data_IF_388611767663
#
_entry.id   IF_388611767663
#
_cell.length_a   1.000
_cell.length_b   1.000
_cell.length_c   1.000
_cell.angle_alpha   90.00
_cell.angle_beta   90.00
_cell.angle_gamma   90.00
#
_symmetry.space_group_name_H-M   'P 1'
#
loop_
_entity.id
_entity.type
_entity.pdbx_description
1 polymer ?
#
# COMPACT_ATOMS: atom_id res chain seq x y z
N UNK A 1 14.00 37.69 23.29
CA UNK A 1 14.74 38.27 23.81
C UNK A 1 14.65 38.49 25.40
N UNK A 2 13.40 38.96 25.56
CA UNK A 2 13.24 38.93 26.99
C UNK A 2 12.48 37.82 27.91
N UNK A 3 12.50 36.64 27.59
CA UNK A 3 11.55 35.46 27.44
C UNK A 3 13.04 34.77 28.01
N UNK A 4 13.96 34.56 27.49
CA UNK A 4 15.77 34.07 27.86
C UNK A 4 16.07 35.04 28.87
N UNK A 5 15.98 36.01 29.62
CA UNK A 5 16.27 37.01 30.47
C UNK A 5 16.02 35.87 32.12
N UNK A 6 14.56 36.02 31.30
CA UNK A 6 13.35 35.41 32.84
C UNK A 6 13.84 33.71 32.89
N UNK A 7 14.25 32.96 32.08
CA UNK A 7 14.85 31.48 32.14
C UNK A 7 16.25 31.63 33.03
N UNK A 8 17.03 32.52 32.43
CA UNK A 8 17.99 32.81 32.91
C UNK A 8 18.31 32.87 34.96
N UNK A 9 17.39 33.87 35.29
CA UNK A 9 16.73 34.36 36.33
C UNK A 9 16.22 33.52 37.28
N UNK A 10 15.24 32.49 36.67
CA UNK A 10 14.40 31.37 37.51
C UNK A 10 15.84 30.28 37.72
N UNK A 11 16.29 30.06 36.88
CA UNK A 11 17.28 28.80 36.74
C UNK A 11 18.10 29.56 37.55
N UNK A 12 19.55 30.79 38.11
CA UNK A 12 19.62 30.89 38.98
C UNK A 12 19.14 31.08 40.77
N UNK A 13 17.80 31.33 40.78
CA UNK A 13 17.34 30.92 41.91
C UNK A 13 16.69 29.63 42.42
N UNK A 14 16.72 29.25 41.39
CA UNK A 14 16.38 27.21 41.54
C UNK A 14 18.06 26.90 42.33
N UNK A 15 18.86 27.36 41.85
CA UNK A 15 20.56 26.79 41.84
C UNK A 15 20.64 27.30 43.75
N UNK A 16 20.25 29.11 43.78
CA UNK A 16 20.30 29.04 45.17
C UNK A 16 19.38 28.29 46.24
N UNK A 17 18.19 28.26 45.86
CA UNK A 17 17.40 27.52 47.24
C UNK A 17 17.83 26.27 47.17
N UNK A 18 18.55 25.50 46.14
CA UNK A 18 18.77 23.97 45.99
C UNK A 18 20.06 23.99 46.97
N UNK A 19 20.79 25.59 46.62
CA UNK A 19 21.92 25.41 47.61
C UNK A 19 22.08 25.48 48.68
N UNK A 20 21.07 25.80 49.85
CA UNK A 20 20.33 25.82 50.93
C UNK A 20 19.77 24.56 51.48
N UNK A 21 19.34 23.64 50.80
CA UNK A 21 18.85 22.62 51.66
C UNK A 21 19.96 21.96 51.70
N UNK A 22 20.24 21.29 52.52
CA UNK A 22 20.97 20.36 53.54
C UNK A 22 19.99 19.12 53.66
N UNK A 23 20.26 18.52 52.48
CA UNK A 23 19.14 17.53 52.57
C UNK A 23 20.28 16.26 53.74
N UNK A 24 19.81 16.07 54.48
CA UNK A 24 19.94 14.70 55.73
C UNK A 24 19.72 13.77 55.15
N UNK A 25 20.46 13.15 54.16
CA UNK A 25 19.89 12.05 53.87
C UNK A 25 20.63 10.45 54.88
N UNK A 26 19.37 10.25 55.32
CA UNK A 26 20.20 8.93 55.85
C UNK A 26 21.42 8.08 55.59
N UNK A 27 22.50 7.90 56.18
CA UNK A 27 23.14 6.99 55.44
C UNK A 27 22.51 5.57 54.95
N UNK A 28 22.72 5.24 53.42
CA UNK A 28 22.29 4.19 53.08
C UNK A 28 20.83 4.38 52.20
N UNK A 29 20.29 5.62 52.41
CA UNK A 29 19.16 5.76 51.50
C UNK A 29 19.24 5.92 50.07
N UNK A 30 20.79 6.09 49.71
CA UNK A 30 21.11 6.47 48.31
C UNK A 30 21.14 5.27 48.16
N UNK A 31 21.63 4.19 48.78
CA UNK A 31 22.10 2.98 48.31
C UNK A 31 20.75 2.00 47.92
N UNK A 32 19.69 2.23 48.78
CA UNK A 32 18.69 1.65 48.76
C UNK A 32 17.98 2.23 47.68
N UNK A 33 17.88 3.32 47.35
CA UNK A 33 17.10 3.65 45.81
C UNK A 33 17.91 3.02 44.92
N UNK A 34 19.04 3.32 44.49
CA UNK A 34 19.89 2.77 43.58
C UNK A 34 20.14 1.36 43.55
N UNK A 35 19.92 0.46 44.16
CA UNK A 35 19.35 -0.84 44.24
C UNK A 35 18.39 -1.30 43.83
N UNK A 36 17.44 -0.52 44.11
CA UNK A 36 15.75 -0.60 43.39
C UNK A 36 15.77 -0.50 42.32
N UNK A 37 16.29 0.78 41.93
CA UNK A 37 16.48 1.29 40.64
C UNK A 37 17.28 0.00 39.71
N UNK A 38 18.44 -0.30 40.33
CA UNK A 38 18.83 -1.24 39.83
C UNK A 38 18.42 -3.00 39.28
N UNK A 39 17.69 -3.43 40.75
CA UNK A 39 16.37 -4.48 40.32
C UNK A 39 15.69 -3.95 39.40
N UNK A 40 15.11 -2.97 39.09
CA UNK A 40 13.57 -2.63 38.35
C UNK A 40 14.07 -2.84 36.92
N UNK A 41 15.49 -1.97 36.50
CA UNK A 41 16.46 -2.20 34.81
C UNK A 41 16.77 -3.39 34.79
N UNK A 42 17.42 -4.94 36.00
CA UNK A 42 17.52 -5.68 35.71
C UNK A 42 16.19 -6.52 35.27
N UNK A 43 15.28 -6.58 36.04
CA UNK A 43 13.35 -7.25 35.77
C UNK A 43 13.39 -6.90 34.08
N UNK A 44 13.42 -5.50 34.39
CA UNK A 44 13.34 -4.77 32.41
C UNK A 44 13.95 -5.44 31.32
N UNK A 45 14.96 -5.53 31.77
CA UNK A 45 16.19 -6.25 30.99
C UNK A 45 15.61 -7.81 30.54
N UNK A 46 15.29 -8.33 31.75
CA UNK A 46 14.96 -10.03 31.54
C UNK A 46 13.70 -10.28 31.07
N UNK A 47 12.43 -9.16 31.41
CA UNK A 47 11.17 -9.28 30.40
C UNK A 47 11.41 -8.93 29.10
N UNK A 48 12.17 -7.86 28.45
CA UNK A 48 12.49 -7.46 27.07
C UNK A 48 13.63 -8.99 26.44
N UNK A 49 14.27 -9.92 27.17
CA UNK A 49 14.98 -10.89 26.89
C UNK A 49 13.89 -12.19 26.66
N UNK A 50 12.61 -12.03 27.68
CA UNK A 50 11.62 -13.22 27.03
C UNK A 50 10.51 -12.92 26.29
N UNK A 51 10.05 -11.26 26.01
CA UNK A 51 9.92 -11.06 24.69
C UNK A 51 10.05 -11.07 23.27
N UNK A 52 11.63 -10.86 23.52
CA UNK A 52 12.52 -10.89 22.03
C UNK A 52 12.77 -12.46 21.42
N UNK A 53 13.14 -13.41 23.13
CA UNK A 53 12.89 -14.90 22.92
C UNK A 53 11.57 -15.54 22.19
N UNK A 54 10.21 -15.16 22.97
CA UNK A 54 9.32 -15.11 22.28
C UNK A 54 9.37 -15.08 21.18
N UNK A 55 9.43 -13.62 20.58
CA UNK A 55 9.16 -13.28 19.18
C UNK A 55 10.34 -14.07 18.25
N UNK A 56 11.94 -14.27 18.95
CA UNK A 56 12.78 -15.03 17.56
C UNK A 56 12.30 -16.46 18.28
N UNK A 57 11.52 -17.21 18.70
CA UNK A 57 10.60 -18.11 19.00
C UNK A 57 9.72 -18.42 17.48
N UNK A 58 8.98 -17.45 17.48
CA UNK A 58 7.82 -17.62 16.46
C UNK A 58 8.41 -17.06 15.55
N UNK A 59 9.31 -16.45 14.99
CA UNK A 59 9.35 -16.61 13.92
C UNK A 59 10.49 -17.47 13.35
N UNK A 60 11.06 -17.94 14.18
CA UNK A 60 11.75 -19.61 13.79
C UNK A 60 11.00 -20.55 13.82
N UNK A 61 9.62 -20.53 14.29
CA UNK A 61 8.63 -21.13 13.90
C UNK A 61 7.62 -21.42 12.19
N UNK A 62 7.60 -19.56 12.55
CA UNK A 62 7.46 -19.37 10.67
C UNK A 62 8.48 -19.91 10.48
N UNK A 63 9.34 -19.42 10.49
CA UNK A 63 10.31 -19.67 8.94
C UNK A 63 10.60 -21.66 9.00
N UNK A 64 10.43 -22.10 10.06
CA UNK A 64 10.70 -23.41 9.53
C UNK A 64 9.10 -24.09 8.90
N UNK A 65 8.30 -23.00 9.48
CA UNK A 65 6.72 -23.67 8.56
C UNK A 65 6.89 -22.97 7.08
N UNK A 66 7.85 -22.05 6.79
CA UNK A 66 8.18 -21.16 5.25
C UNK A 66 8.86 -22.11 4.50
N UNK A 67 9.92 -22.59 5.54
CA UNK A 67 11.15 -23.83 4.55
C UNK A 67 10.26 -25.02 4.06
N UNK A 68 9.39 -25.55 5.18
CA UNK A 68 8.59 -27.15 5.10
C UNK A 68 7.85 -27.09 3.62
N UNK A 69 7.30 -25.66 3.61
CA UNK A 69 6.54 -25.04 2.46
C UNK A 69 7.26 -25.22 1.21
N UNK A 70 8.41 -24.45 1.42
CA UNK A 70 9.75 -23.86 0.10
C UNK A 70 10.36 -25.23 -0.16
N UNK A 71 9.95 -26.48 0.53
CA UNK A 71 10.50 -27.92 0.02
C UNK A 71 9.39 -28.46 -1.00
N UNK A 72 9.03 -27.44 -2.12
CA UNK A 72 8.35 -28.40 -3.33
C UNK A 72 9.62 -28.91 -3.94
N UNK A 73 9.07 -30.35 -3.91
CA UNK A 73 9.82 -31.23 -5.06
C UNK A 73 10.75 -30.26 -6.20
N UNK A 74 11.60 -30.70 -6.47
CA UNK A 74 12.46 -30.89 -7.66
C UNK A 74 11.62 -31.01 -8.58
N UNK A 75 11.01 -30.28 -9.74
CA UNK A 75 10.67 -31.09 -10.88
C UNK A 75 11.36 -31.79 -11.45
N UNK A 76 10.99 -33.39 -12.01
CA UNK A 76 11.67 -34.22 -12.98
C UNK A 76 12.00 -33.19 -14.06
N UNK A 77 13.03 -33.06 -14.89
CA UNK A 77 13.41 -32.18 -15.88
C UNK A 77 13.01 -32.96 -16.78
N UNK A 78 12.41 -34.19 -16.66
CA UNK A 78 11.91 -34.84 -18.24
C UNK A 78 10.46 -34.75 -18.30
N UNK A 79 9.76 -33.88 -17.90
CA UNK A 79 8.50 -33.91 -17.63
C UNK A 79 7.99 -32.86 -18.84
N UNK A 80 8.55 -32.81 -19.98
CA UNK A 80 7.96 -31.03 -20.99
C UNK A 80 6.49 -31.43 -20.79
N UNK A 81 6.08 -29.87 -19.58
CA UNK A 81 5.23 -29.54 -19.42
C UNK A 81 4.74 -28.57 -21.13
N UNK A 82 3.64 -29.81 -21.56
CA UNK A 82 2.65 -29.61 -22.48
C UNK A 82 2.07 -27.41 -22.17
N UNK A 83 1.92 -27.00 -22.90
CA UNK A 83 0.89 -25.77 -22.25
C UNK A 83 -0.09 -26.33 -21.67
N UNK A 84 0.02 -26.15 -20.10
CA UNK A 84 -1.32 -26.36 -19.92
C UNK A 84 -2.29 -25.19 -20.06
N UNK A 85 -3.28 -25.59 -20.64
CA UNK A 85 -4.66 -24.24 -21.08
C UNK A 85 -4.64 -23.76 -20.14
N UNK A 86 -4.35 -22.62 -20.14
CA UNK A 86 -5.35 -21.44 -19.08
C UNK A 86 -6.42 -21.53 -19.14
N UNK A 87 -6.69 -22.10 -18.44
CA UNK A 87 -8.29 -22.79 -18.11
C UNK A 87 -9.07 -20.80 -18.13
N UNK A 88 -10.16 -20.54 -19.06
CA UNK A 88 -10.67 -19.24 -19.12
C UNK A 88 -11.01 -19.06 -17.16
N UNK A 89 -10.35 -17.66 -16.57
CA UNK A 89 -11.59 -17.61 -15.83
C UNK A 89 -13.28 -17.23 -15.86
N UNK A 90 -13.54 -17.92 -14.80
CA UNK A 90 -15.35 -17.59 -14.66
C UNK A 90 -15.30 -16.25 -14.80
N UNK A 91 -16.52 -15.78 -15.10
CA UNK A 91 -16.79 -14.51 -15.59
C UNK A 91 -17.58 -14.30 -13.49
N UNK A 92 -16.86 -12.74 -13.32
CA UNK A 92 -16.72 -12.41 -12.06
C UNK A 92 -18.36 -12.56 -11.75
N UNK A 93 -19.52 -12.45 -12.48
CA UNK A 93 -20.93 -12.92 -11.98
C UNK A 93 -21.29 -13.99 -12.04
N UNK A 94 -20.09 -15.20 -12.52
CA UNK A 94 -20.19 -16.58 -12.33
C UNK A 94 -20.15 -17.24 -10.62
N UNK A 95 -19.11 -16.10 -9.43
CA UNK A 95 -18.21 -16.68 -8.52
C UNK A 95 -19.26 -16.94 -7.56
N UNK A 96 -18.96 -18.22 -7.06
CA UNK A 96 -19.99 -18.38 -5.76
C UNK A 96 -19.88 -17.16 -5.12
N UNK A 97 -20.79 -16.90 -4.05
CA UNK A 97 -20.41 -16.41 -2.69
C UNK A 97 -19.94 -17.35 -1.30
N UNK A 98 -18.40 -16.56 -1.21
CA UNK A 98 -17.92 -17.21 -0.40
C UNK A 98 -17.49 -16.13 0.90
N UNK A 99 -16.76 -16.44 2.04
CA UNK A 99 -16.61 -15.70 3.78
C UNK A 99 -17.02 -16.19 4.48
N UNK A 100 -16.79 -15.53 5.43
CA UNK A 100 -17.28 -16.24 7.08
C UNK A 100 -18.93 -15.56 7.48
N UNK A 101 -19.12 -14.73 6.81
CA UNK A 101 -21.08 -13.57 6.94
C UNK A 101 -21.98 -14.00 5.58
N UNK A 102 -21.53 -14.78 5.03
CA UNK A 102 -22.67 -15.44 3.73
C UNK A 102 -23.77 -16.14 4.38
N UNK A 103 -24.29 -16.22 5.44
CA UNK A 103 -25.90 -16.59 6.30
C UNK A 103 -26.17 -15.54 6.89
N UNK A 104 -25.47 -13.96 6.74
CA UNK A 104 -26.34 -13.12 7.19
C UNK A 104 -26.93 -12.32 6.08
N UNK A 105 -27.94 -12.90 5.95
CA UNK A 105 -29.30 -12.01 4.67
C UNK A 105 -29.50 -10.78 4.94
N UNK A 106 -29.45 -9.82 6.03
CA UNK A 106 -30.01 -8.76 6.45
C UNK A 106 -28.47 -7.89 5.93
N UNK A 107 -27.12 -8.07 6.16
CA UNK A 107 -26.03 -7.51 5.51
C UNK A 107 -26.11 -7.53 4.20
N UNK A 108 -26.08 -8.44 3.61
CA UNK A 108 -26.09 -8.84 2.03
C UNK A 108 -27.21 -7.29 1.45
N UNK A 109 -28.78 -7.82 2.09
CA UNK A 109 -29.71 -6.66 1.56
C UNK A 109 -29.62 -5.48 2.12
N UNK A 110 -29.02 -4.96 2.94
CA UNK A 110 -28.51 -3.62 3.21
C UNK A 110 -27.56 -3.34 2.26
N UNK A 111 -26.30 -4.15 2.40
CA UNK A 111 -25.18 -3.73 1.57
C UNK A 111 -25.28 -3.37 -0.08
N UNK A 112 -26.60 -4.33 -0.63
CA UNK A 112 -27.22 -4.41 -2.18
C UNK A 112 -27.62 -2.99 -2.19
N UNK A 113 -28.24 -2.52 -1.22
CA UNK A 113 -29.01 -0.91 -1.00
C UNK A 113 -27.90 -0.20 -1.24
N UNK A 114 -26.65 0.03 -0.22
CA UNK A 114 -25.98 1.00 -0.38
C UNK A 114 -25.39 1.33 -1.90
N UNK A 115 -25.45 0.01 -2.54
CA UNK A 115 -24.71 0.24 -4.19
C UNK A 115 -25.93 0.61 -4.78
N UNK A 116 -26.82 0.43 -4.67
CA UNK A 116 -28.22 0.74 -5.34
C UNK A 116 -28.54 2.22 -5.58
N UNK A 117 -28.37 2.99 -4.07
CA UNK A 117 -28.65 4.30 -3.96
C UNK A 117 -27.56 5.24 -4.58
N UNK A 118 -26.36 4.73 -4.97
CA UNK A 118 -24.71 5.39 -4.97
C UNK A 118 -25.24 6.12 -6.73
N UNK A 119 -24.14 6.65 -7.04
CA UNK A 119 -23.88 7.51 -8.05
C UNK A 119 -23.84 6.48 -9.41
N UNK A 120 -23.00 5.09 -8.32
CA UNK A 120 -22.23 4.13 -9.46
C UNK A 120 -23.74 3.11 -9.63
N UNK A 121 -24.99 3.30 -9.50
CA UNK A 121 -25.97 1.92 -9.33
C UNK A 121 -25.59 1.12 -10.40
N UNK A 122 -25.69 -0.47 -10.03
CA UNK A 122 -25.65 -1.14 -11.14
C UNK A 122 -26.87 -1.24 -11.74
N UNK A 123 -26.80 -2.06 -13.05
CA UNK A 123 -28.71 -1.43 -14.51
C UNK A 123 -28.98 -3.18 -13.81
N UNK A 124 -28.29 -4.28 -13.51
CA UNK A 124 -28.66 -5.80 -13.46
C UNK A 124 -28.92 -6.18 -12.18
N UNK A 125 -29.16 -7.26 -12.21
CA UNK A 125 -29.49 -8.35 -10.51
C UNK A 125 -28.03 -8.57 -10.50
N UNK A 126 -28.15 -7.33 -8.67
CA UNK A 126 -26.62 -7.72 -7.84
C UNK A 126 -27.01 -9.10 -7.26
N UNK A 127 -25.63 -9.47 -7.25
CA UNK A 127 -25.27 -10.48 -6.33
C UNK A 127 -24.16 -10.99 -5.36
N UNK A 128 -23.99 -11.26 -4.29
CA UNK A 128 -22.84 -11.36 -3.53
C UNK A 128 -21.99 -12.17 -3.84
N UNK A 129 -20.46 -12.20 -4.47
CA UNK A 129 -19.59 -12.85 -4.46
C UNK A 129 -18.49 -13.30 -2.86
N UNK A 130 -18.87 -12.11 -2.21
CA UNK A 130 -17.92 -12.04 -0.74
C UNK A 130 -18.68 -11.70 0.31
N UNK A 131 -18.45 -12.06 1.45
CA UNK A 131 -19.36 -11.18 2.48
C UNK A 131 -17.92 -11.97 4.26
N UNK A 132 -17.99 -10.62 3.86
CA UNK A 132 -16.95 -11.44 5.30
C UNK A 132 -15.59 -10.50 6.01
N UNK A 133 -15.44 -10.64 7.28
CA UNK A 133 -14.49 -9.60 8.54
C UNK A 133 -13.18 -9.83 8.10
N UNK A 134 -12.58 -8.76 8.51
CA UNK A 134 -10.96 -8.51 8.22
C UNK A 134 -10.81 -9.24 9.92
N UNK A 135 -9.67 -9.72 9.28
CA UNK A 135 -8.73 -10.42 10.86
C UNK A 135 -7.61 -9.71 11.65
N UNK A 136 -7.63 -8.78 10.70
CA UNK A 136 -6.84 -7.70 11.46
C UNK A 136 -7.32 -6.76 12.16
N UNK A 137 -6.93 -6.75 13.85
CA UNK A 137 -7.38 -6.45 15.02
C UNK A 137 -6.91 -4.88 14.68
N UNK A 138 -6.11 -4.30 13.92
CA UNK A 138 -5.90 -2.74 14.40
C UNK A 138 -6.13 -2.17 13.07
N UNK A 139 -7.50 -2.76 12.14
CA UNK A 139 -8.01 -2.80 11.20
C UNK A 139 -8.64 -3.96 10.49
N UNK A 140 -10.04 -3.74 11.44
CA UNK A 140 -11.33 -4.56 11.63
C UNK A 140 -12.10 -4.17 10.74
N UNK A 141 -13.07 -4.28 9.55
CA UNK A 141 -13.91 -3.45 8.84
C UNK A 141 -14.73 -4.98 8.51
N UNK A 142 -15.69 -5.13 8.03
CA UNK A 142 -16.62 -6.18 7.70
C UNK A 142 -16.75 -5.35 6.16
N UNK A 143 -16.91 -6.13 4.42
CA UNK A 143 -16.50 -6.26 3.33
C UNK A 143 -17.70 -7.06 2.39
N UNK A 144 -18.48 -6.47 2.05
CA UNK A 144 -19.12 -7.40 1.31
C UNK A 144 -19.20 -7.01 -0.36
N UNK A 145 -18.73 -8.16 -1.32
CA UNK A 145 -18.38 -7.70 -2.61
C UNK A 145 -19.22 -7.98 -3.51
N UNK A 146 -20.22 -7.21 -3.99
CA UNK A 146 -21.10 -7.07 -4.86
C UNK A 146 -20.94 -7.18 -6.60
N UNK A 147 -21.52 -8.28 -7.32
CA UNK A 147 -20.84 -8.20 -8.28
C UNK A 147 -22.62 -7.93 -9.52
N UNK A 148 -22.13 -7.00 -10.61
CA UNK A 148 -23.43 -7.20 -11.56
C UNK A 148 -22.83 -6.65 -12.57
N UNK A 149 -23.24 -6.25 -13.74
CA UNK A 149 -23.26 -5.56 -14.66
C UNK A 149 -23.61 -3.70 -14.99
N UNK A 150 -23.25 -3.07 -15.25
CA UNK A 150 -22.71 -2.15 -15.46
C UNK A 150 -23.94 -1.30 -16.33
N UNK A 151 -24.06 0.40 -16.61
CA UNK A 151 -24.69 0.45 -17.66
C UNK A 151 -24.18 -0.13 -19.08
N UNK A 152 -22.82 0.41 -19.24
CA UNK A 152 -22.28 -0.21 -20.48
C UNK A 152 -22.20 -1.58 -20.86
N UNK A 153 -22.48 -2.19 -19.95
CA UNK A 153 -22.91 -4.01 -20.18
C UNK A 153 -21.44 -5.03 -19.44
N UNK A 154 -20.36 -4.23 -19.38
CA UNK A 154 -19.20 -4.69 -18.47
C UNK A 154 -19.89 -5.14 -17.25
N UNK A 155 -19.16 -5.68 -16.67
CA UNK A 155 -19.49 -6.37 -15.23
C UNK A 155 -18.69 -5.46 -14.64
N UNK A 156 -19.03 -5.84 -13.01
CA UNK A 156 -19.03 -4.53 -12.17
C UNK A 156 -18.92 -5.00 -10.90
N UNK A 157 -17.60 -4.71 -10.03
CA UNK A 157 -17.76 -5.12 -8.41
C UNK A 157 -17.52 -3.88 -7.65
N UNK A 158 -18.75 -3.76 -6.67
CA UNK A 158 -18.52 -3.16 -5.90
C UNK A 158 -18.16 -3.40 -4.44
N UNK A 159 -17.56 -2.78 -3.33
CA UNK A 159 -17.31 -3.12 -2.18
C UNK A 159 -17.81 -2.59 -1.24
N UNK A 160 -18.96 -3.08 -0.66
CA UNK A 160 -19.32 -2.26 0.78
C UNK A 160 -18.95 -2.21 1.91
N UNK A 161 -18.39 -1.39 2.48
CA UNK A 161 -17.38 -1.65 4.22
C UNK A 161 -18.22 -1.61 5.00
N UNK A 162 -18.07 -1.96 6.38
CA UNK A 162 -18.16 -1.01 7.56
C UNK A 162 -17.15 -0.09 7.61
N UNK A 163 -17.17 1.29 8.52
CA UNK A 163 -16.24 1.49 9.18
C UNK A 163 -15.15 0.59 9.91
N UNK A 164 -13.71 1.33 9.25
CA UNK A 164 -13.03 0.49 10.18
C UNK A 164 -12.71 0.42 11.99
N UNK A 165 -12.55 -0.15 12.28
CA UNK A 165 -12.32 -0.09 13.83
C UNK A 165 -10.87 -0.89 14.28
N UNK A 166 -10.14 0.04 14.86
CA UNK A 166 -8.61 -0.30 15.65
C UNK A 166 -8.81 -0.86 16.49
N UNK A 167 -10.46 -1.04 17.22
CA UNK A 167 -10.75 -1.95 18.57
C UNK A 167 -10.82 -3.57 18.26
N UNK A 168 -11.07 -3.76 16.71
CA UNK A 168 -11.18 -5.23 16.43
C UNK A 168 -13.04 -5.82 16.14
N UNK A 169 -13.62 -4.28 16.57
CA UNK A 169 -15.04 -4.51 16.61
C UNK A 169 -15.91 -3.62 15.72
N UNK A 170 -15.84 -4.07 14.68
CA UNK A 170 -16.55 -3.26 13.56
C UNK A 170 -17.82 -3.03 13.43
N UNK A 171 -18.24 -1.96 13.46
CA UNK A 171 -20.42 -1.33 13.17
C UNK A 171 -20.52 -2.35 12.01
N UNK A 172 -21.08 -3.27 11.91
CA UNK A 172 -21.64 -3.92 11.34
C UNK A 172 -23.24 -3.01 10.69
N UNK A 173 -23.58 -2.11 11.37
CA UNK A 173 -25.24 -1.84 10.97
C UNK A 173 -24.66 -0.47 10.14
N UNK A 174 -23.49 0.78 10.33
CA UNK A 174 -23.02 1.32 9.04
C UNK A 174 -22.43 0.65 8.08
N UNK A 175 -23.06 0.94 6.95
CA UNK A 175 -22.40 0.68 6.05
C UNK A 175 -22.05 1.38 4.74
N UNK A 176 -20.89 1.69 4.00
CA UNK A 176 -20.43 2.59 2.92
C UNK A 176 -20.10 1.75 1.64
N UNK A 177 -20.65 2.43 0.46
CA UNK A 177 -19.94 1.86 -0.79
C UNK A 177 -18.35 2.39 -0.60
N UNK A 178 -17.54 1.55 -0.38
CA UNK A 178 -15.85 2.02 -0.34
C UNK A 178 -15.18 2.12 -1.37
N UNK A 179 -15.36 1.23 -2.80
CA UNK A 179 -14.89 1.27 -3.83
C UNK A 179 -15.53 0.53 -5.17
N UNK A 180 -15.54 1.18 -6.62
CA UNK A 180 -16.57 0.30 -7.53
C UNK A 180 -15.23 0.07 -8.38
N UNK A 181 -15.37 -0.71 -9.43
CA UNK A 181 -14.05 -1.26 -10.36
C UNK A 181 -15.03 -2.14 -11.99
N UNK A 182 -14.76 -1.68 -12.98
CA UNK A 182 -15.16 -2.83 -13.87
C UNK A 182 -13.93 -4.11 -13.93
N UNK A 183 -14.41 -5.01 -14.37
CA UNK A 183 -13.99 -6.20 -14.54
C UNK A 183 -13.54 -6.44 -15.88
N UNK A 184 -12.38 -6.19 -16.26
CA UNK A 184 -11.56 -7.03 -17.65
C UNK A 184 -11.98 -8.48 -18.18
N UNK A 185 -11.99 -8.74 -19.54
CA UNK A 185 -12.02 -10.16 -19.61
C UNK A 185 -11.05 -10.95 -19.29
N UNK A 186 -10.60 -12.01 -18.65
CA UNK A 186 -9.56 -12.87 -18.18
C UNK A 186 -9.02 -12.42 -16.73
N UNK A 187 -9.60 -10.90 -16.46
CA UNK A 187 -9.33 -11.16 -15.18
C UNK A 187 -9.22 -12.07 -14.22
N UNK A 188 -8.67 -12.68 -13.21
CA UNK A 188 -8.50 -13.44 -12.02
C UNK A 188 -8.87 -12.73 -10.83
N UNK A 189 -9.00 -11.38 -10.30
CA UNK A 189 -9.33 -10.95 -9.09
C UNK A 189 -9.55 -9.67 -8.85
N UNK A 190 -10.33 -9.46 -8.48
CA UNK A 190 -10.89 -8.36 -8.04
C UNK A 190 -10.68 -7.49 -6.41
N UNK A 191 -10.51 -6.05 -6.30
CA UNK A 191 -9.99 -6.16 -4.88
C UNK A 191 -9.98 -4.02 -4.85
N UNK A 192 -9.85 -3.73 -4.18
CA UNK A 192 -10.08 -2.34 -3.96
C UNK A 192 -8.73 -2.10 -2.65
N UNK A 193 -8.23 -0.68 -3.24
CA UNK A 193 -7.53 0.02 -1.97
C UNK A 193 -7.49 1.28 -1.48
N UNK A 194 -8.27 1.94 -0.58
CA UNK A 194 -8.52 3.13 -0.15
C UNK A 194 -7.26 3.61 0.41
N UNK A 195 -6.78 4.97 -0.29
CA UNK A 195 -5.86 5.71 0.84
C UNK A 195 -6.22 6.46 1.32
N UNK A 196 -7.57 6.65 1.75
CA UNK A 196 -8.48 7.64 2.48
C UNK A 196 -8.93 7.41 3.41
N UNK A 197 -9.28 7.51 4.67
CA UNK A 197 -10.34 7.20 5.59
C UNK A 197 -11.87 7.24 5.25
N UNK A 198 -12.73 6.91 4.93
CA UNK A 198 -13.77 7.01 4.76
C UNK A 198 -14.83 7.41 5.71
N UNK A 199 -16.12 7.49 5.51
CA UNK A 199 -17.11 8.51 6.59
C UNK A 199 -17.12 7.02 7.70
N UNK A 200 -16.90 7.73 9.04
CA UNK A 200 -16.95 6.91 10.57
C UNK A 200 -15.43 6.20 10.70
N UNK A 201 -14.56 5.98 9.40
CA UNK A 201 -13.17 5.21 9.82
C UNK A 201 -12.71 5.63 11.07
N UNK A 202 -12.01 4.94 12.42
CA UNK A 202 -11.42 5.19 13.26
C UNK A 202 -9.71 5.46 12.62
N UNK A 203 -8.96 6.32 13.01
CA UNK A 203 -7.41 6.71 12.85
C UNK A 203 -6.72 5.22 13.15
N UNK A 204 -6.37 4.86 11.97
CA UNK A 204 -5.09 3.96 12.16
C UNK A 204 -3.85 4.05 12.56
N UNK A 205 -3.08 3.79 13.30
CA UNK A 205 -2.04 4.17 13.91
C UNK A 205 -0.71 4.55 13.09
N UNK A 206 -0.25 4.99 12.57
CA UNK A 206 0.99 5.09 11.30
C UNK A 206 0.33 5.79 10.08
N UNK A 207 -1.09 5.93 10.03
CA UNK A 207 -2.06 6.41 9.01
C UNK A 207 -2.27 4.78 8.10
N UNK A 208 -2.72 4.77 6.98
CA UNK A 208 -2.66 3.81 5.98
C UNK A 208 -3.81 3.93 5.12
N UNK A 209 -3.15 3.19 4.32
CA UNK A 209 -4.31 2.44 2.77
C UNK A 209 -5.24 1.22 3.51
N UNK A 210 -6.33 1.20 3.60
CA UNK A 210 -6.93 -0.22 3.81
C UNK A 210 -7.76 -0.55 2.52
N UNK A 211 -7.45 -1.86 2.21
CA UNK A 211 -7.60 -2.83 0.68
C UNK A 211 -8.69 -4.49 1.58
N UNK A 212 -9.03 -4.74 0.28
CA UNK A 212 -9.66 -5.85 0.52
C UNK A 212 -9.36 -6.78 -1.19
N UNK A 213 -8.64 -8.05 -1.35
CA UNK A 213 -8.84 -8.57 -2.65
C UNK A 213 -9.07 -9.96 -2.45
N UNK A 214 -10.36 -10.53 -3.66
CA UNK A 214 -10.23 -11.48 -3.72
C UNK A 214 -9.93 -12.08 -4.91
N UNK A 215 -9.57 -13.31 -5.42
CA UNK A 215 -9.12 -14.02 -6.31
C UNK A 215 -10.10 -14.97 -6.88
N UNK A 216 -10.34 -15.15 -7.96
CA UNK A 216 -11.31 -16.20 -8.61
C UNK A 216 -11.42 -17.59 -8.23
N UNK A 217 -12.20 -18.24 -7.95
CA UNK A 217 -12.29 -19.39 -6.73
C UNK A 217 -11.23 -20.53 -7.36
N UNK A 218 -10.91 -21.36 -6.62
CA UNK A 218 -9.90 -22.55 -7.12
C UNK A 218 -8.45 -21.80 -7.42
N UNK A 219 -7.95 -20.20 -7.72
CA UNK A 219 -6.44 -19.24 -7.38
C UNK A 219 -6.39 -18.93 -5.66
N UNK A 220 -5.38 -19.85 -5.45
CA UNK A 220 -4.79 -19.38 -4.03
C UNK A 220 -4.03 -18.35 -3.80
N UNK A 221 -3.06 -18.41 -4.69
CA UNK A 221 -1.86 -17.10 -4.60
C UNK A 221 -2.44 -15.64 -5.13
N UNK A 222 -2.88 -15.18 -4.04
CA UNK A 222 -2.95 -13.22 -4.22
C UNK A 222 -2.00 -12.71 -3.81
N UNK A 223 -1.98 -11.37 -3.69
CA UNK A 223 -0.82 -10.50 -3.10
C UNK A 223 -1.16 -8.99 -3.72
N UNK A 224 -0.97 -8.32 -2.42
CA UNK A 224 -1.30 -6.94 -3.08
C UNK A 224 0.60 -6.18 -3.16
N UNK A 225 0.72 -5.92 -4.22
CA UNK A 225 2.08 -5.72 -4.57
C UNK A 225 2.07 -4.25 -4.68
N UNK A 226 2.98 -3.00 -4.15
CA UNK A 226 3.74 -1.83 -4.12
C UNK A 226 4.99 -1.42 -4.55
N UNK A 227 5.44 -0.87 -4.91
CA UNK A 227 6.88 -0.22 -5.26
C UNK A 227 7.22 0.63 -4.21
N UNK A 228 6.04 1.15 -3.49
CA UNK A 228 6.43 2.38 -1.85
C UNK A 228 7.26 1.19 -0.92
N UNK A 229 7.18 0.20 -1.00
CA UNK A 229 7.81 -0.85 0.53
C UNK A 229 8.18 -2.24 -0.28
N UNK A 230 9.59 -2.06 0.33
CA UNK A 230 10.93 -3.28 0.37
C UNK A 230 10.24 -4.57 0.55
N UNK A 231 9.82 -4.48 1.23
CA UNK A 231 9.18 -5.79 2.01
C UNK A 231 7.83 -5.65 2.61
N UNK A 232 6.85 -6.25 2.08
CA UNK A 232 5.59 -6.39 2.37
C UNK A 232 5.97 -7.90 3.56
N UNK A 233 5.38 -7.40 4.33
CA UNK A 233 5.47 -8.72 5.55
C UNK A 233 4.37 -9.56 4.63
N UNK A 234 4.14 -10.59 4.58
CA UNK A 234 3.07 -11.64 4.07
C UNK A 234 1.43 -11.25 4.64
N UNK A 235 0.72 -10.73 4.45
CA UNK A 235 -0.55 -10.41 4.88
C UNK A 235 -0.60 -11.68 5.06
N UNK A 236 -1.48 -12.00 6.59
CA UNK A 236 -1.47 -13.33 6.29
C UNK A 236 -3.11 -13.76 5.83
N UNK A 237 -3.28 -14.60 4.86
CA UNK A 237 -4.27 -14.93 3.90
C UNK A 237 -5.31 -15.91 4.89
N UNK A 238 -5.86 -15.64 5.55
CA UNK A 238 -6.93 -16.19 6.53
C UNK A 238 -7.56 -17.50 5.64
N UNK A 239 -8.37 -16.73 4.41
CA UNK A 239 -8.72 -17.87 3.31
C UNK A 239 -8.38 -17.34 2.03
N UNK A 240 -8.21 -19.05 1.85
CA UNK A 240 -7.35 -18.74 -0.13
C UNK A 240 -7.91 -17.95 -1.09
N UNK A 241 -6.85 -17.28 -1.31
CA UNK A 241 -7.51 -16.17 -2.56
C UNK A 241 -7.99 -15.09 -1.77
N UNK A 242 -8.17 -14.70 -1.01
CA UNK A 242 -8.46 -13.64 -0.06
C UNK A 242 -7.25 -13.05 0.61
N UNK A 243 -6.75 -11.57 0.33
CA UNK A 243 -6.30 -10.91 1.39
C UNK A 243 -6.58 -9.44 1.60
N UNK A 244 -6.22 -8.82 2.69
CA UNK A 244 -6.75 -7.83 3.90
C UNK A 244 -5.79 -7.00 3.66
N UNK A 245 -4.98 -5.91 2.84
CA UNK A 245 -4.00 -5.59 2.70
C UNK A 245 -4.00 -3.82 3.68
N UNK A 246 -3.59 -4.08 4.25
CA UNK A 246 -3.25 -2.77 5.42
C UNK A 246 -1.48 -2.02 5.14
N UNK A 247 -1.69 -0.63 4.39
CA UNK A 247 -0.53 -0.48 4.05
C UNK A 247 -0.05 0.67 4.58
N UNK A 248 0.89 1.41 4.27
CA UNK A 248 1.52 2.98 5.00
C UNK A 248 1.01 4.32 4.12
N UNK A 249 0.50 5.46 4.83
CA UNK A 249 -0.13 6.46 4.05
C UNK A 249 1.17 6.19 2.93
N UNK A 250 0.14 6.79 1.92
CA UNK A 250 0.81 7.22 0.66
C UNK A 250 0.61 6.37 -0.61
N UNK A 251 0.22 5.26 -0.53
CA UNK A 251 -0.32 3.76 -0.81
C UNK A 251 -1.56 4.07 -1.58
N UNK A 252 -2.03 3.74 -2.55
CA UNK A 252 -3.42 3.66 -2.89
C UNK A 252 -3.14 2.56 -4.38
N UNK A 253 -4.33 2.55 -5.19
CA UNK A 253 -4.89 1.88 -6.43
C UNK A 253 -3.94 2.61 -7.39
N UNK A 254 -3.37 3.90 -6.90
CA UNK A 254 -2.42 4.34 -8.24
C UNK A 254 -0.61 3.40 -8.09
N UNK A 255 -0.41 2.92 -6.97
CA UNK A 255 0.97 2.56 -7.02
C UNK A 255 0.90 1.46 -6.25
N UNK A 256 -0.30 0.59 -6.39
CA UNK A 256 -0.28 -0.55 -5.83
C UNK A 256 -1.03 -1.54 -7.15
N UNK A 257 -0.92 -3.29 -6.84
CA UNK A 257 -1.65 -4.07 -8.14
C UNK A 257 -2.06 -5.11 -7.77
N UNK A 258 -2.10 -6.13 -8.05
CA UNK A 258 -2.85 -6.80 -7.25
C UNK A 258 -2.42 -8.52 -8.14
N UNK A 259 -1.24 -8.84 -7.60
CA UNK A 259 -0.54 -10.14 -7.96
C UNK A 259 -1.17 -11.30 -8.02
N UNK A 260 -1.47 -12.01 -8.79
CA UNK A 260 -2.32 -13.18 -9.05
C UNK A 260 -1.56 -14.44 -9.51
N UNK A 261 -1.26 -15.56 -9.00
CA UNK A 261 -0.52 -16.58 -9.23
C UNK A 261 -1.36 -17.76 -9.95
N UNK A 262 -1.61 -18.02 -10.68
CA UNK A 262 -2.58 -18.47 -11.55
C UNK A 262 -2.73 -19.88 -11.14
N UNK A 263 -1.48 -20.67 -11.32
CA UNK A 263 -0.92 -22.28 -10.88
C UNK A 263 0.81 -22.11 -10.41
N UNK A 264 0.73 -23.04 -9.78
CA UNK A 264 2.13 -23.00 -9.56
C UNK A 264 3.72 -22.75 -10.75
N UNK A 265 4.26 -22.31 -10.81
CA UNK A 265 5.16 -21.97 -11.77
C UNK A 265 4.59 -20.95 -13.22
N UNK A 266 3.71 -20.85 -13.32
CA UNK A 266 3.20 -19.68 -13.71
C UNK A 266 3.91 -18.49 -13.92
N UNK A 267 3.86 -17.79 -14.63
CA UNK A 267 4.08 -16.17 -13.99
C UNK A 267 2.71 -15.22 -13.52
N UNK A 268 2.89 -14.92 -12.24
CA UNK A 268 2.09 -13.66 -12.29
C UNK A 268 1.67 -13.01 -12.94
N UNK A 269 0.69 -12.73 -12.61
CA UNK A 269 -0.18 -11.58 -13.37
C UNK A 269 -0.91 -10.71 -12.50
N UNK A 270 -0.63 -8.78 -13.20
CA UNK A 270 -0.89 -7.81 -12.58
C UNK A 270 -2.15 -7.29 -13.05
N UNK A 271 -2.93 -7.01 -11.77
CA UNK A 271 -4.44 -7.01 -12.20
C UNK A 271 -4.18 -5.15 -11.36
N UNK A 272 -5.40 -4.63 -11.96
CA UNK A 272 -5.80 -3.20 -11.27
C UNK A 272 -6.51 -3.62 -9.71
N UNK A 273 -5.93 -2.80 -8.68
CA UNK A 273 -7.37 -2.42 -7.64
C UNK A 273 -7.91 -1.12 -7.48
N UNK A 274 -9.05 -0.99 -7.21
CA UNK A 274 -9.72 0.03 -7.70
C UNK A 274 -9.97 0.97 -6.26
N UNK A 275 -10.06 2.04 -6.89
CA UNK A 275 -9.60 3.57 -5.93
C UNK A 275 -10.33 3.58 -5.03
N UNK A 276 -10.22 4.15 -3.78
CA UNK A 276 -11.38 4.41 -2.70
C UNK A 276 -12.19 5.33 -3.36
N UNK A 277 -13.62 5.46 -3.40
CA UNK A 277 -14.52 6.35 -3.90
C UNK A 277 -13.98 8.01 -3.33
N UNK A 278 -14.07 7.89 -2.56
CA UNK A 278 -13.10 9.56 -1.91
C UNK A 278 -11.01 9.66 -2.36
N UNK A 279 -10.67 8.57 -2.73
CA UNK A 279 -9.25 8.73 -3.60
C UNK A 279 -9.17 9.75 -4.33
N UNK A 280 -8.39 9.71 -4.84
CA UNK A 280 -7.68 10.83 -6.43
C UNK A 280 -8.60 9.73 -7.18
N UNK A 281 -8.74 10.65 -8.10
CA UNK A 281 -9.14 10.20 -9.13
C UNK A 281 -8.14 9.91 -10.40
N UNK A 282 -8.15 7.90 -10.79
CA UNK A 282 -7.58 7.49 -11.11
C UNK A 282 -7.82 6.54 -12.34
N UNK A 283 -7.56 6.83 -13.61
CA UNK A 283 -7.73 5.83 -14.97
C UNK A 283 -7.38 4.79 -15.46
N UNK A 284 -7.53 3.90 -15.81
CA UNK A 284 -6.95 2.64 -16.20
C UNK A 284 -6.11 3.57 -17.63
N UNK A 285 -4.81 3.04 -18.41
CA UNK A 285 -3.98 3.27 -19.22
C UNK A 285 -3.25 2.87 -19.89
N UNK A 286 -3.34 2.46 -21.01
CA UNK A 286 -2.09 1.26 -21.91
C UNK A 286 -1.18 2.50 -22.71
N UNK A 287 -0.32 2.04 -22.05
CA UNK A 287 1.14 2.74 -22.73
C UNK A 287 1.76 2.26 -24.04
N UNK A 288 2.10 2.88 -25.03
CA UNK A 288 2.28 2.44 -26.45
C UNK A 288 3.50 3.55 -26.61
N UNK A 289 4.32 2.41 -27.77
CA UNK A 289 5.51 3.23 -28.33
C UNK A 289 5.76 3.53 -29.42
N UNK A 290 5.47 4.75 -30.32
CA UNK A 290 5.53 4.36 -31.61
C UNK A 290 6.75 5.61 -32.18
N UNK A 291 7.86 5.26 -32.73
CA UNK A 291 8.29 6.07 -33.38
C UNK A 291 9.32 6.68 -32.50
N UNK A 292 9.57 5.52 -31.11
CA UNK A 292 10.27 6.52 -30.04
C UNK A 292 9.34 7.05 -29.30
N UNK A 293 8.64 7.66 -29.01
CA UNK A 293 7.76 8.68 -28.48
C UNK A 293 6.68 7.56 -27.47
N UNK A 294 6.65 7.36 -26.25
CA UNK A 294 6.03 6.84 -25.20
C UNK A 294 4.92 8.04 -25.15
N UNK A 295 3.34 7.31 -25.57
CA UNK A 295 2.01 7.75 -25.48
C UNK A 295 1.01 7.11 -24.58
N UNK A 296 0.35 7.60 -23.36
CA UNK A 296 -0.66 6.79 -22.55
C UNK A 296 -1.97 7.16 -23.71
N UNK A 297 -2.39 5.79 -23.43
CA UNK A 297 -3.95 6.14 -24.44
C UNK A 297 -5.01 5.34 -23.04
N UNK A 298 -6.05 6.28 -22.91
CA UNK A 298 -7.41 6.06 -21.63
C UNK A 298 -8.11 7.39 -21.89
N UNK A 299 -9.40 6.70 -21.22
CA UNK A 299 -9.92 8.08 -21.38
C UNK A 299 -9.45 9.01 -20.43
N UNK A 300 -9.87 10.58 -21.07
CA UNK A 300 -9.50 11.40 -20.30
C UNK A 300 -7.90 11.75 -19.61
N UNK A 301 -7.26 11.12 -20.57
CA UNK A 301 -5.20 11.91 -20.16
C UNK A 301 -5.44 12.67 -20.87
N UNK A 302 -5.43 13.63 -20.30
CA UNK A 302 -4.65 15.13 -20.44
C UNK A 302 -3.52 15.73 -19.97
N UNK A 303 -2.54 16.42 -20.41
CA UNK A 303 -1.26 16.97 -19.74
C UNK A 303 -1.36 17.59 -18.25
N UNK A 304 -0.53 16.66 -17.74
CA UNK A 304 -0.28 17.08 -16.18
C UNK A 304 -0.25 15.84 -15.18
N UNK A 305 -1.65 14.76 -16.12
CA UNK A 305 -1.43 13.72 -15.61
C UNK A 305 -0.09 12.90 -15.26
N UNK A 306 0.10 12.11 -14.08
CA UNK A 306 1.13 11.68 -13.90
C UNK A 306 0.50 9.93 -14.04
N UNK A 307 1.72 9.41 -14.51
CA UNK A 307 1.70 7.94 -15.26
C UNK A 307 2.19 7.33 -14.27
N UNK A 308 1.94 6.22 -13.64
CA UNK A 308 2.39 5.37 -12.91
C UNK A 308 2.04 3.86 -12.95
N UNK A 309 2.74 2.87 -12.37
CA UNK A 309 2.54 1.45 -11.86
C UNK A 309 2.86 1.28 -10.39
N UNK A 310 2.45 -0.33 -10.34
CA UNK A 310 2.93 -0.65 -8.74
C UNK A 310 4.05 -0.56 -8.75
N UNK A 311 5.03 -0.86 -9.62
CA UNK A 311 6.85 -0.13 -9.45
C UNK A 311 7.33 0.90 -9.05
N UNK A 312 6.49 2.18 -10.05
CA UNK A 312 6.31 3.53 -9.49
C UNK A 312 6.09 4.50 -10.72
N UNK A 313 6.69 5.68 -10.40
CA UNK A 313 6.03 6.18 -11.52
C UNK A 313 7.32 6.53 -12.69
N UNK A 314 5.98 6.17 -14.13
CA UNK A 314 6.31 5.99 -15.63
C UNK A 314 6.88 7.60 -16.11
N UNK A 315 6.31 8.28 -15.74
CA UNK A 315 6.08 9.78 -16.42
C UNK A 315 5.05 10.53 -16.30
N UNK A 316 5.09 12.36 -16.74
CA UNK A 316 4.28 12.81 -17.16
C UNK A 316 3.32 13.37 -18.33
N UNK A 317 1.84 12.88 -18.37
CA UNK A 317 1.23 13.26 -19.78
C UNK A 317 1.69 15.05 -20.22
N UNK A 318 2.59 15.22 -21.10
CA UNK A 318 2.94 16.55 -21.46
C UNK A 318 1.84 17.46 -22.50
N UNK A 319 1.06 16.52 -23.27
CA UNK A 319 0.15 17.29 -24.62
C UNK A 319 -0.93 16.28 -24.67
N UNK A 320 -2.22 16.75 -25.33
CA UNK A 320 -3.25 16.36 -25.32
C UNK A 320 -3.28 14.93 -26.59
N UNK A 321 -1.98 15.02 -27.11
CA UNK A 321 -2.18 13.59 -27.92
C UNK A 321 -1.97 12.40 -26.92
N UNK A 322 -1.29 12.73 -25.67
CA UNK A 322 -1.26 11.48 -24.80
C UNK A 322 0.28 11.56 -24.43
N UNK A 323 1.26 12.11 -25.28
CA UNK A 323 2.79 12.28 -24.92
C UNK A 323 3.39 12.07 -23.45
N UNK A 324 4.28 11.34 -23.12
CA UNK A 324 4.46 11.44 -21.75
C UNK A 324 5.53 11.79 -21.87
N UNK A 325 6.67 12.53 -20.42
CA UNK A 325 8.12 12.96 -20.56
C UNK A 325 7.95 12.15 -19.57
N UNK A 326 8.96 11.06 -19.55
CA UNK A 326 9.42 9.86 -18.55
C UNK A 326 10.82 10.54 -17.50
N UNK A 327 11.20 11.78 -17.86
CA UNK A 327 12.14 12.80 -17.22
C UNK A 327 11.92 12.82 -15.95
N UNK A 328 13.32 12.45 -14.91
CA UNK A 328 12.71 12.13 -13.53
C UNK A 328 12.55 13.68 -12.95
N UNK A 329 13.11 14.82 -14.16
CA UNK A 329 12.66 16.48 -13.17
C UNK A 329 11.36 16.69 -13.96
N UNK A 330 10.84 15.66 -14.87
CA UNK A 330 9.51 16.43 -15.57
C UNK A 330 8.44 15.75 -14.53
N UNK A 331 8.80 14.33 -14.03
CA UNK A 331 8.43 13.85 -12.97
C UNK A 331 8.11 14.51 -11.34
N UNK A 332 9.24 15.32 -11.19
CA UNK A 332 9.34 15.70 -10.01
C UNK A 332 8.74 17.58 -10.14
N UNK A 333 8.57 17.98 -11.49
CA UNK A 333 8.03 19.43 -11.21
C UNK A 333 6.52 19.23 -10.83
N UNK A 334 5.64 17.89 -10.95
CA UNK A 334 4.83 18.13 -10.42
C UNK A 334 4.12 17.94 -8.83
N UNK A 335 5.15 18.10 -8.20
CA UNK A 335 5.22 17.78 -6.92
C UNK A 335 6.79 18.11 -6.08
N UNK A 336 6.27 17.49 -4.51
CA UNK A 336 8.25 18.08 -3.48
C UNK A 336 8.26 16.34 -3.96
N UNK A 337 10.14 16.27 -3.75
CA UNK A 337 10.68 15.28 -3.84
C UNK A 337 11.09 14.97 -2.64
N UNK A 338 11.60 13.35 -1.81
CA UNK A 338 11.86 13.55 -0.30
C UNK A 338 12.47 11.56 -0.65
N UNK A 339 13.70 11.36 0.58
CA UNK A 339 13.85 10.39 0.50
C UNK A 339 12.55 9.66 1.33
N UNK A 340 12.05 8.38 1.37
CA UNK A 340 11.34 7.98 1.06
C UNK A 340 11.17 7.79 3.00
N UNK A 341 12.03 6.66 3.44
CA UNK A 341 12.11 6.44 5.24
C UNK A 341 12.41 7.69 5.90
N UNK A 342 13.50 8.55 5.35
CA UNK A 342 14.00 9.71 6.48
C UNK A 342 13.58 10.62 6.52
N UNK A 343 12.63 10.75 5.34
CA UNK A 343 11.97 12.61 4.82
C UNK A 343 12.97 13.30 4.76
N UNK A 344 14.06 13.34 4.07
CA UNK A 344 15.00 14.02 3.61
C UNK A 344 14.61 14.58 2.44
N UNK A 345 14.32 16.09 2.15
CA UNK A 345 13.55 16.35 1.57
C UNK A 345 14.83 16.83 0.35
N UNK A 346 14.89 17.06 -1.09
CA UNK A 346 15.85 16.96 -2.00
C UNK A 346 15.07 17.57 -3.49
N UNK A 347 15.92 18.19 -4.41
CA UNK A 347 15.83 18.01 -6.06
C UNK A 347 16.24 17.41 -6.41
N UNK A 348 15.64 17.63 -7.75
CA UNK A 348 15.97 16.93 -8.82
C UNK A 348 16.60 17.76 -9.97
N UNK A 349 17.81 17.70 -10.45
CA UNK A 349 18.25 18.28 -11.49
C UNK A 349 18.98 17.27 -12.84
N UNK A 350 18.82 18.03 -14.04
CA UNK A 350 19.47 16.77 -14.97
C UNK A 350 18.61 16.96 -16.23
N UNK A 351 19.65 16.29 -17.38
CA UNK A 351 19.30 16.69 -18.71
C UNK A 351 19.15 14.96 -19.41
N UNK A 352 18.02 14.28 -19.37
CA UNK A 352 17.42 13.01 -20.20
C UNK A 352 18.39 12.18 -19.12
N UNK A 353 19.22 11.07 -19.57
CA UNK A 353 19.80 9.86 -18.89
C UNK A 353 19.55 9.77 -17.74
N UNK A 354 20.22 11.04 -16.96
CA UNK A 354 21.25 11.35 -15.45
C UNK A 354 20.37 12.11 -14.83
N UNK A 355 20.03 11.65 -13.70
CA UNK A 355 19.32 12.98 -12.57
C UNK A 355 20.04 12.51 -11.49
N UNK A 356 20.40 14.02 -10.90
CA UNK A 356 21.26 14.05 -10.02
C UNK A 356 20.26 14.40 -8.68
N UNK A 357 19.97 13.77 -7.27
CA UNK A 357 19.33 13.92 -6.60
C UNK A 357 20.16 14.84 -5.35
N UNK A 358 19.71 16.26 -4.88
CA UNK A 358 20.76 17.37 -4.23
C UNK A 358 19.84 17.03 -3.03
N UNK A 359 19.76 17.06 -1.76
CA UNK A 359 19.45 17.39 -0.37
C UNK A 359 19.27 18.32 -0.35
N UNK A 360 18.12 18.89 0.39
CA UNK A 360 17.78 20.44 0.35
C UNK A 360 17.62 20.67 2.08
N UNK A 361 17.62 19.20 2.91
CA UNK A 361 17.55 19.43 4.48
C UNK A 361 18.69 18.72 5.48
N UNK A 362 18.32 18.34 6.36
CA UNK A 362 19.82 17.63 7.04
C UNK A 362 19.62 16.08 6.97
N UNK A 363 20.53 15.45 6.68
CA UNK A 363 20.33 13.76 7.25
C UNK A 363 21.52 12.94 5.81
N UNK A 364 21.67 11.69 6.56
CA UNK A 364 22.89 11.18 5.99
C UNK A 364 21.66 10.44 4.61
N UNK A 365 22.72 10.51 3.43
CA UNK A 365 21.94 9.35 1.98
C UNK A 365 22.85 8.16 2.41
N UNK A 366 22.03 7.18 1.87
CA UNK A 366 22.69 5.68 1.64
C UNK A 366 22.47 5.43 0.50
N UNK A 367 23.07 4.76 -0.53
CA UNK A 367 22.75 3.93 -1.78
C UNK A 367 21.53 2.95 -1.38
N UNK A 368 20.70 2.81 -2.33
CA UNK A 368 19.89 2.22 -2.68
C UNK A 368 18.14 2.86 -1.36
N UNK A 369 18.80 4.23 -1.15
CA UNK A 369 17.70 5.13 -0.79
C UNK A 369 16.44 5.04 -2.00
N UNK A 370 15.13 4.95 -1.82
CA UNK A 370 13.95 5.17 -2.70
C UNK A 370 13.51 6.85 -2.63
N UNK A 371 13.67 7.64 -3.09
CA UNK A 371 13.11 8.76 -3.65
C UNK A 371 11.77 8.54 -4.30
N UNK A 372 10.84 9.45 -3.34
CA UNK A 372 9.56 9.31 -3.67
C UNK A 372 8.76 11.16 -3.97
N UNK A 373 8.03 11.14 -4.93
CA UNK A 373 7.31 12.41 -5.24
C UNK A 373 6.32 12.59 -4.41
N UNK A 374 5.82 13.29 -3.86
CA UNK A 374 4.66 14.06 -3.16
C UNK A 374 4.05 14.49 -3.63
N UNK A 375 2.93 14.30 -4.68
CA UNK A 375 1.75 15.60 -5.36
C UNK A 375 0.85 16.55 -4.27
N UNK A 376 0.40 17.39 -4.61
CA UNK A 376 -0.52 18.42 -3.74
C UNK A 376 -1.74 17.72 -3.35
N UNK A 377 -1.87 16.75 -3.66
CA UNK A 377 -3.46 15.83 -3.33
C UNK A 377 -2.75 14.36 -2.43
N UNK A 378 -1.43 14.62 -1.68
CA UNK A 378 -1.44 13.26 -1.06
C UNK A 378 -0.47 11.66 -1.58
N UNK A 379 -0.92 11.95 -2.84
CA UNK A 379 -0.47 11.07 -3.96
C UNK A 379 0.80 10.74 -3.84
N UNK A 380 1.73 9.52 -3.27
CA UNK A 380 2.90 9.56 -2.81
C UNK A 380 3.45 8.75 -3.94
N UNK A 381 4.63 8.53 -5.00
CA UNK A 381 4.84 7.38 -5.46
C UNK A 381 6.24 7.37 -5.86
N UNK A 382 6.93 6.42 -5.46
CA UNK A 382 8.87 6.35 -5.61
C UNK A 382 8.78 6.39 -7.13
N UNK A 383 9.88 6.77 -7.25
CA UNK A 383 10.56 7.92 -8.27
C UNK A 383 11.60 7.13 -8.99
N UNK A 384 12.49 6.86 -8.16
CA UNK A 384 14.39 6.67 -8.20
C UNK A 384 14.67 6.20 -7.44
N UNK A 385 15.67 5.65 -7.38
CA UNK A 385 16.35 4.73 -6.50
C UNK A 385 17.92 5.74 -6.25
N UNK A 386 18.11 6.17 -5.45
CA UNK A 386 19.76 6.76 -5.28
C UNK A 386 21.07 5.71 -5.22
N UNK A 387 21.77 6.15 -6.16
CA UNK A 387 23.22 5.63 -6.35
C UNK A 387 24.54 6.54 -5.98
N UNK A 388 25.35 6.01 -5.51
CA UNK A 388 26.99 7.02 -5.22
C UNK A 388 27.47 7.00 -6.46
N UNK A 389 27.86 8.03 -7.04
CA UNK A 389 28.96 8.24 -7.84
C UNK A 389 29.91 9.53 -7.57
N UNK A 390 30.79 9.13 -6.88
CA UNK A 390 31.49 9.88 -6.40
C UNK A 390 31.15 11.01 -5.26
N UNK A 391 31.38 12.37 -5.32
CA UNK A 391 30.61 13.37 -4.30
C UNK A 391 29.09 13.78 -4.52
N UNK A 392 28.67 12.87 -5.92
CA UNK A 392 27.13 13.28 -6.70
C UNK A 392 26.54 11.97 -6.06
N UNK A 393 24.94 12.38 -6.11
CA UNK A 393 23.97 11.16 -5.89
C UNK A 393 23.49 11.22 -6.76
N UNK A 394 23.31 10.19 -7.65
CA UNK A 394 22.47 9.86 -9.19
C UNK A 394 21.08 9.39 -8.75
N UNK A 395 20.11 9.33 -9.14
CA UNK A 395 18.34 9.55 -9.27
C UNK A 395 18.60 8.43 -10.51
N UNK A 396 18.22 6.88 -10.35
CA UNK A 396 18.16 6.12 -11.21
C UNK A 396 16.56 5.77 -11.36
N UNK A 397 15.56 6.16 -11.76
CA UNK A 397 13.92 5.67 -12.50
C UNK A 397 13.80 4.24 -12.00
N UNK A 398 12.84 3.94 -11.07
CA UNK A 398 12.27 2.65 -10.31
C UNK A 398 11.89 2.22 -11.84
N UNK A 399 11.45 2.76 -12.52
CA UNK A 399 10.21 2.02 -13.43
C UNK A 399 11.05 2.32 -15.06
N UNK A 400 11.57 1.12 -15.46
CA UNK A 400 12.13 1.37 -17.11
C UNK A 400 10.60 1.53 -17.85
N UNK A 401 10.32 2.78 -18.78
CA UNK A 401 9.42 2.82 -19.93
C UNK A 401 8.98 1.79 -20.64
N UNK A 402 10.09 0.98 -20.96
CA UNK A 402 10.01 -0.09 -22.08
C UNK A 402 9.61 -1.15 -21.46
N UNK A 403 9.70 -1.66 -20.49
CA UNK A 403 9.28 -2.83 -19.85
C UNK A 403 7.51 -2.59 -19.63
N UNK A 404 7.20 -1.44 -19.49
CA UNK A 404 5.58 -0.93 -19.21
C UNK A 404 4.99 -1.40 -20.62
N UNK A 405 5.81 -0.94 -21.63
CA UNK A 405 4.72 -1.16 -23.23
C UNK A 405 5.15 -2.72 -23.65
N UNK A 406 5.92 -3.94 -23.39
CA UNK A 406 5.53 -5.19 -23.59
C UNK A 406 4.21 -5.88 -23.38
N UNK A 407 3.32 -6.07 -24.37
CA UNK A 407 2.29 -6.61 -23.54
C UNK A 407 2.40 -8.08 -22.98
N UNK A 408 3.46 -8.58 -23.00
CA UNK A 408 4.02 -10.55 -22.47
C UNK A 408 4.12 -9.54 -20.96
N UNK A 409 4.68 -8.36 -20.63
CA UNK A 409 5.05 -8.09 -19.15
C UNK A 409 3.91 -6.91 -18.76
N UNK A 410 3.26 -6.36 -19.77
CA UNK A 410 2.30 -5.59 -19.52
C UNK A 410 1.70 -5.03 -17.97
N UNK A 411 1.94 -4.11 -16.88
CA UNK A 411 2.43 -4.01 -16.01
C UNK A 411 0.82 -2.48 -15.86
N UNK A 412 -0.18 -3.25 -14.95
CA UNK A 412 -1.11 -2.16 -15.00
C UNK A 412 -0.72 -0.79 -14.78
N UNK A 413 -0.84 0.11 -15.75
CA UNK A 413 -0.06 0.83 -15.56
C UNK A 413 -1.88 2.44 -15.00
N UNK A 414 -2.20 3.28 -14.72
CA UNK A 414 -2.81 4.15 -13.88
C UNK A 414 -2.37 5.75 -14.11
N UNK A 415 -2.85 5.96 -14.77
CA UNK A 415 -3.15 7.84 -14.75
C UNK A 415 -3.30 8.17 -13.28
N UNK A 416 -3.22 9.09 -12.94
CA UNK A 416 -3.34 10.33 -11.56
C UNK A 416 -3.33 11.54 -11.93
N UNK A 417 -4.79 11.91 -11.66
CA UNK A 417 -4.90 13.10 -11.62
C UNK A 417 -4.16 14.16 -10.20
N UNK A 418 -3.56 15.29 -10.72
CA UNK A 418 -2.19 15.98 -10.02
C UNK A 418 -2.65 17.14 -9.59
N UNK A 419 -3.63 17.85 -10.57
CA UNK A 419 -3.57 19.12 -10.79
C UNK A 419 -4.96 19.86 -9.80
#
# INVERSE_FOLDING_TARGET
MIADEQDRAAAARLRAELGGMAVRSPDGHVERVLRQVRERRQRQRQQRVQILAAAAVVVIAVACASVVMSRSVKPDPRVVAGPNPIVAAAPVLDWPLRGDLIADADLLTRAEAVWRESERAPSSPVHAVYAGQSPNRAASFVVVALAAQGSDGRDQVAFVTSPVSVSGAPDRDTLTLRAVTTVHVGQRGVGFLAARPGPGDEEIKGGGAVGFAIAAPGVPGIEVRTGMVDYLAPTPSVEPGVVWPVLESGVGAWNAGLEIQPSPGAAPAMFRLAPGIDDQETGPVTLTTASGVLRAVGEDVQPGDLITTPDGAVGVVTAADGKVDTSLTAIAAVGSVRVAVSGIPGRLTGNGDTALFTPTGPGELAPDNRVVLTCPNDVAVTIAILTRAGDTWRAIPVTDPTTVTDPTTATAAMRVVTR
#
